data_IF_699120820944
#
_entry.id   IF_699120820944
#
_cell.length_a   1.000
_cell.length_b   1.000
_cell.length_c   1.000
_cell.angle_alpha   90.00
_cell.angle_beta   90.00
_cell.angle_gamma   90.00
#
_symmetry.space_group_name_H-M   'P 1'
#
loop_
_entity.id
_entity.type
_entity.pdbx_description
1 polymer ?
#
# COMPACT_ATOMS: atom_id res chain seq x y z
N UNK A 1 -7.42 8.47 -23.34
CA UNK A 1 -6.91 7.85 -22.07
C UNK A 1 -7.12 6.58 -22.27
N UNK A 2 -5.69 6.17 -23.49
CA UNK A 2 -5.54 4.99 -23.79
C UNK A 2 -4.60 4.41 -23.53
N UNK A 3 -3.74 4.35 -22.58
CA UNK A 3 -2.97 3.62 -21.95
C UNK A 3 -3.00 2.39 -21.38
N UNK A 4 -2.45 1.44 -21.77
CA UNK A 4 -2.85 -0.03 -21.19
C UNK A 4 -1.75 0.08 -19.56
N UNK A 5 -2.07 -0.98 -18.64
CA UNK A 5 -1.33 -0.92 -17.59
C UNK A 5 -1.87 -0.19 -16.13
N UNK A 6 -1.49 -0.76 -14.90
CA UNK A 6 -1.82 -0.53 -13.95
C UNK A 6 -1.41 1.14 -13.52
N UNK A 7 -2.38 2.23 -13.35
CA UNK A 7 -1.69 3.18 -13.50
C UNK A 7 -1.99 3.67 -11.97
N UNK A 8 -0.72 4.02 -11.34
CA UNK A 8 -0.78 4.55 -9.63
C UNK A 8 -1.68 5.50 -9.06
N UNK A 9 -2.46 6.69 -10.18
CA UNK A 9 -3.17 7.33 -9.66
C UNK A 9 -4.39 6.99 -9.36
N UNK A 10 -4.97 6.26 -10.64
CA UNK A 10 -6.07 5.24 -9.42
C UNK A 10 -6.18 5.08 -8.53
N UNK A 11 -5.34 4.05 -8.12
CA UNK A 11 -4.93 3.91 -6.86
C UNK A 11 -5.03 4.79 -5.76
N UNK A 12 -4.16 6.21 -6.03
CA UNK A 12 -4.03 7.38 -4.86
C UNK A 12 -5.79 7.81 -5.01
N UNK A 13 -6.72 8.21 -6.14
CA UNK A 13 -7.60 8.34 -6.14
C UNK A 13 -8.63 7.72 -5.54
N UNK A 14 -8.59 6.64 -5.01
CA UNK A 14 -9.40 5.42 -4.62
C UNK A 14 -8.96 5.60 -2.89
N UNK A 15 -7.63 5.47 -2.24
CA UNK A 15 -7.19 6.11 -1.57
C UNK A 15 -7.85 7.44 -0.84
N UNK A 16 -7.85 8.70 -1.73
CA UNK A 16 -8.30 9.89 -1.11
C UNK A 16 -9.46 9.62 -0.90
N UNK A 17 -10.31 8.93 -2.05
CA UNK A 17 -11.57 8.79 -1.58
C UNK A 17 -12.33 8.14 -0.27
N UNK A 18 -11.32 7.11 0.27
CA UNK A 18 -11.98 6.53 1.34
C UNK A 18 -11.53 7.11 1.85
N UNK A 19 -10.40 7.66 2.43
CA UNK A 19 -9.86 9.04 3.46
C UNK A 19 -11.25 9.69 4.02
N UNK A 20 -11.71 10.33 3.00
CA UNK A 20 -13.05 11.21 3.28
C UNK A 20 -14.29 10.73 3.70
N UNK A 21 -13.85 9.07 3.84
CA UNK A 21 -15.55 8.25 4.70
C UNK A 21 -14.77 7.39 5.85
N UNK A 22 -13.91 7.49 6.07
CA UNK A 22 -13.37 6.74 7.65
C UNK A 22 -12.54 7.79 8.80
N UNK A 23 -12.84 7.32 9.69
CA UNK A 23 -12.09 8.16 10.66
C UNK A 23 -10.48 8.61 10.41
N UNK A 24 -10.40 9.76 10.69
CA UNK A 24 -8.97 10.82 10.69
C UNK A 24 -7.60 9.70 11.25
N UNK A 25 -7.84 8.76 12.44
CA UNK A 25 -7.00 8.18 12.83
C UNK A 25 -7.13 6.86 12.51
N UNK A 26 -8.15 6.37 11.54
CA UNK A 26 -7.42 5.02 11.23
C UNK A 26 -6.68 4.46 10.43
N UNK A 27 -6.07 3.74 10.90
CA UNK A 27 -4.61 2.61 10.32
C UNK A 27 -5.34 2.01 9.08
N UNK A 28 -5.16 1.86 8.14
CA UNK A 28 -5.33 1.41 7.03
C UNK A 28 -4.22 0.40 6.49
N UNK A 29 -4.00 -1.08 6.47
CA UNK A 29 -3.52 -1.92 5.62
C UNK A 29 -4.11 -2.07 4.03
N UNK A 30 -2.78 -1.51 3.37
CA UNK A 30 -2.86 -1.38 1.86
C UNK A 30 -2.08 -2.86 1.17
N UNK A 31 -3.29 -3.80 0.69
CA UNK A 31 -2.34 -5.00 0.09
C UNK A 31 -2.46 -4.22 -1.88
N UNK A 32 -1.83 -4.05 -2.37
CA UNK A 32 -1.22 -3.55 -4.25
C UNK A 32 -0.74 -4.45 -4.98
N UNK A 33 -1.13 -4.70 -6.21
CA UNK A 33 0.40 -5.47 -6.85
C UNK A 33 1.88 -4.86 -7.05
N UNK A 34 2.11 -3.50 -7.21
CA UNK A 34 2.81 -2.55 -7.13
C UNK A 34 2.86 -1.78 -5.92
N UNK A 35 2.33 -2.43 -5.10
CA UNK A 35 2.05 -1.52 -3.38
C UNK A 35 3.64 -0.85 -3.04
N UNK A 36 4.93 -1.81 -3.61
CA UNK A 36 6.05 -1.10 -2.87
C UNK A 36 6.36 0.31 -3.88
N UNK A 37 5.98 0.08 -5.28
CA UNK A 37 6.08 1.34 -6.14
C UNK A 37 5.36 2.19 -5.49
N UNK A 38 4.21 2.29 -5.11
CA UNK A 38 3.35 3.14 -4.98
C UNK A 38 3.43 3.64 -3.25
N UNK A 39 4.14 2.87 -2.35
CA UNK A 39 4.86 3.46 -1.46
C UNK A 39 5.86 4.45 -1.61
N UNK A 40 6.72 4.10 -2.63
CA UNK A 40 7.96 4.85 -2.64
C UNK A 40 7.39 6.33 -3.26
N UNK A 41 6.97 5.74 -4.46
CA UNK A 41 5.99 7.04 -5.40
C UNK A 41 5.66 8.00 -4.38
N UNK A 42 4.86 7.50 -3.50
CA UNK A 42 4.00 8.47 -2.17
C UNK A 42 5.17 9.40 -1.49
N UNK A 43 5.99 8.43 -0.99
CA UNK A 43 7.67 9.21 -0.78
C UNK A 43 7.94 10.38 -1.00
N UNK A 44 8.71 9.70 -2.44
CA UNK A 44 9.24 10.63 -3.13
C UNK A 44 8.88 11.84 -4.02
N UNK A 45 7.48 11.85 -3.92
CA UNK A 45 6.47 13.03 -4.95
C UNK A 45 5.58 13.64 -3.48
N UNK A 46 5.63 13.13 -2.49
CA UNK A 46 4.54 13.95 -1.37
C UNK A 46 3.05 13.59 -1.48
N UNK A 47 2.83 12.09 -2.14
CA UNK A 47 1.57 12.01 -2.09
C UNK A 47 0.72 11.83 -0.92
N UNK A 48 -0.62 11.74 -0.84
CA UNK A 48 -1.22 11.34 0.49
C UNK A 48 -0.66 12.09 1.52
N UNK A 49 -0.05 12.75 1.78
CA UNK A 49 0.58 13.79 2.88
C UNK A 49 0.35 13.39 4.47
N UNK A 50 -0.05 13.58 5.42
CA UNK A 50 -0.24 13.20 6.17
C UNK A 50 -0.89 11.72 6.51
N UNK A 51 -1.82 11.68 5.50
CA UNK A 51 -2.55 10.46 5.96
C UNK A 51 -1.46 8.94 5.61
N UNK A 52 -0.10 9.41 4.82
CA UNK A 52 1.24 8.16 4.40
C UNK A 52 1.09 7.65 5.69
N UNK A 53 1.53 7.80 6.62
CA UNK A 53 1.75 7.39 8.05
C UNK A 53 0.95 6.30 8.92
N UNK A 54 -0.22 6.50 8.25
CA UNK A 54 -1.19 5.61 8.40
C UNK A 54 -1.51 4.22 7.68
N UNK A 55 -1.00 4.16 6.71
CA UNK A 55 -0.85 3.35 5.63
C UNK A 55 -0.11 2.26 5.62
N UNK A 56 -0.07 1.13 5.87
CA UNK A 56 0.64 0.30 5.68
C UNK A 56 0.62 -0.63 4.72
N UNK A 57 1.49 -0.47 4.12
CA UNK A 57 1.73 -0.92 2.89
C UNK A 57 2.41 -2.41 2.86
N UNK A 58 1.14 -3.33 1.52
CA UNK A 58 1.75 -4.74 1.16
C UNK A 58 1.93 -5.15 0.36
N UNK A 59 2.21 -5.82 -0.29
CA UNK A 59 1.97 -6.40 -1.68
C UNK A 59 0.62 -8.18 -1.38
N UNK A 60 0.34 -8.80 -2.60
CA UNK A 60 -0.95 -9.01 -2.54
C UNK A 60 0.24 -10.94 -2.49
N UNK A 61 0.07 -11.84 -1.87
CA UNK A 61 0.84 -12.95 -1.30
C UNK A 61 0.96 -13.56 -2.83
N UNK A 62 -0.15 -13.39 -3.64
CA UNK A 62 0.31 -13.98 -5.10
C UNK A 62 1.29 -13.35 -6.06
N UNK A 63 1.35 -12.22 -5.58
CA UNK A 63 2.63 -11.06 -6.75
C UNK A 63 3.60 -10.94 -5.83
N UNK A 64 3.75 -11.18 -4.20
CA UNK A 64 5.17 -10.97 -3.78
C UNK A 64 6.31 -11.49 -4.57
N UNK A 65 6.56 -12.50 -5.18
CA UNK A 65 7.55 -13.01 -5.92
C UNK A 65 7.71 -12.78 -7.55
N UNK A 66 6.42 -11.69 -7.80
CA UNK A 66 6.94 -11.05 -9.26
C UNK A 66 7.39 -9.92 -8.80
N UNK A 67 7.81 -9.36 -8.16
CA UNK A 67 8.56 -7.98 -7.95
C UNK A 67 9.88 -8.50 -7.42
N UNK A 68 10.78 -7.12 -7.40
CA UNK A 68 11.89 -7.00 -7.62
C UNK A 68 12.30 -7.46 -5.52
N UNK A 69 13.68 -7.96 -5.21
CA UNK A 69 14.01 -8.83 -4.31
C UNK A 69 13.72 -8.12 -3.10
N UNK A 70 13.75 -6.68 -3.10
CA UNK A 70 13.73 -5.77 -2.16
C UNK A 70 12.14 -5.68 -1.52
N UNK A 71 11.30 -5.43 -2.43
CA UNK A 71 9.90 -5.80 -2.67
C UNK A 71 9.39 -6.93 -2.05
N UNK A 72 9.90 -8.06 -2.29
CA UNK A 72 9.73 -9.24 -1.99
C UNK A 72 9.62 -9.63 -0.27
N UNK A 73 10.66 -9.35 0.67
CA UNK A 73 11.31 -8.78 1.82
C UNK A 73 10.77 -7.94 2.55
N UNK A 74 10.10 -6.99 1.73
CA UNK A 74 10.13 -5.77 2.96
C UNK A 74 8.50 -5.20 2.90
N UNK A 75 7.92 -5.88 2.00
CA UNK A 75 6.29 -6.03 1.33
C UNK A 75 5.55 -7.00 1.92
N UNK A 76 6.39 -8.12 2.08
CA UNK A 76 5.38 -9.38 2.36
C UNK A 76 4.18 -9.15 3.13
N UNK A 77 3.19 -9.52 3.03
CA UNK A 77 1.98 -9.40 4.07
C UNK A 77 2.26 -10.29 5.02
N UNK A 78 3.42 -11.64 5.43
CA UNK A 78 3.63 -12.24 6.37
C UNK A 78 4.63 -11.54 7.51
N UNK A 79 5.24 -10.69 6.78
CA UNK A 79 6.50 -9.99 7.46
C UNK A 79 6.04 -8.61 7.98
N UNK A 80 4.99 -7.90 7.34
CA UNK A 80 3.63 -6.74 7.50
C UNK A 80 3.24 -6.67 8.92
N UNK A 81 2.84 -5.66 10.11
CA UNK A 81 2.44 -5.78 11.02
C UNK A 81 1.23 -5.39 10.77
N UNK A 82 0.09 -5.97 10.88
CA UNK A 82 -1.68 -5.94 10.31
C UNK A 82 -2.21 -6.99 9.12
N UNK A 83 -1.07 -7.34 8.69
CA UNK A 83 -1.77 -8.50 7.95
C UNK A 83 -1.30 -10.07 7.55
N UNK A 84 -2.15 -10.78 7.55
CA UNK A 84 -1.61 -12.44 7.36
C UNK A 84 -1.22 -12.78 9.06
N UNK A 85 -2.65 -13.19 9.20
CA UNK A 85 -2.69 -13.89 11.15
C UNK A 85 -1.67 -13.30 11.51
N UNK A 86 -0.82 -12.55 11.74
CA UNK A 86 0.36 -11.97 12.71
C UNK A 86 -0.61 -11.17 13.43
N UNK A 87 -0.49 -11.61 15.09
CA UNK A 87 -1.47 -11.16 15.83
C UNK A 87 -0.74 -9.66 16.20
N UNK A 88 -1.95 -9.26 16.07
CA UNK A 88 -2.06 -7.95 17.42
C UNK A 88 -1.95 -8.30 18.02
N UNK A 89 -0.40 -7.69 18.01
CA UNK A 89 0.71 -7.59 19.45
C UNK A 89 -0.02 -6.44 20.25
N UNK A 90 -0.45 -7.36 21.40
CA UNK A 90 -1.01 -6.44 22.31
C UNK A 90 -0.30 -5.01 22.65
#
# INVERSE_FOLDING_TARGET
MTSAGEKQHYALSLLKKLYDHIPESMRIGLLYNIGCQLDRSCRKFGFLGEFLDQIVFGISVFHAYGHQWPCQIIYHPRKCVGFGLTLLKP
#
